data_IF_436053054576
#
_entry.id   IF_436053054576
#
_cell.length_a   1.000
_cell.length_b   1.000
_cell.length_c   1.000
_cell.angle_alpha   90.00
_cell.angle_beta   90.00
_cell.angle_gamma   90.00
#
_symmetry.space_group_name_H-M   'P 1'
#
loop_
_entity.id
_entity.type
_entity.pdbx_description
1 polymer ?
#
# COMPACT_ATOMS: atom_id res chain seq x y z
N UNK A 1 12.66 -14.49 -12.73
CA UNK A 1 12.01 -14.25 -13.87
C UNK A 1 13.28 -13.37 -14.66
N UNK A 2 13.86 -12.96 -15.85
CA UNK A 2 14.60 -12.71 -16.53
C UNK A 2 13.53 -11.48 -17.24
N UNK A 3 13.30 -10.02 -16.55
CA UNK A 3 12.34 -9.16 -17.45
C UNK A 3 13.30 -8.65 -18.41
N UNK A 4 12.48 -8.90 -19.60
CA UNK A 4 12.80 -8.07 -20.75
C UNK A 4 12.02 -6.54 -20.66
N UNK A 5 12.60 -5.67 -20.35
CA UNK A 5 12.66 -3.99 -19.96
C UNK A 5 11.70 -3.73 -21.06
N UNK A 6 12.30 -3.71 -22.03
CA UNK A 6 11.45 -3.23 -23.78
C UNK A 6 9.98 -3.74 -23.14
N UNK A 7 9.62 -5.42 -23.00
CA UNK A 7 8.06 -5.47 -23.28
C UNK A 7 7.72 -5.04 -22.36
N UNK A 8 8.17 -5.04 -20.83
CA UNK A 8 7.80 -4.44 -19.82
C UNK A 8 7.07 -3.09 -19.81
N UNK A 9 8.06 -2.14 -20.06
CA UNK A 9 8.13 -0.78 -20.82
C UNK A 9 7.00 -0.37 -21.55
N UNK A 10 6.91 -1.27 -22.52
CA UNK A 10 6.07 -1.09 -23.88
C UNK A 10 4.63 -1.57 -23.15
N UNK A 11 4.27 -2.51 -22.44
CA UNK A 11 3.02 -3.33 -21.77
C UNK A 11 2.54 -2.11 -21.00
N UNK A 12 3.11 -0.89 -20.14
CA UNK A 12 2.96 -0.44 -19.07
C UNK A 12 1.79 0.52 -19.73
N UNK A 13 0.87 1.44 -19.20
CA UNK A 13 0.03 2.25 -19.27
C UNK A 13 0.29 3.64 -19.25
N UNK A 14 0.48 5.01 -20.05
CA UNK A 14 0.90 6.28 -19.70
C UNK A 14 1.10 6.39 -18.39
N UNK A 15 0.13 5.92 -17.24
CA UNK A 15 -0.01 6.72 -16.10
C UNK A 15 1.12 5.95 -15.59
N UNK A 16 1.35 4.46 -15.32
CA UNK A 16 2.32 4.03 -14.94
C UNK A 16 3.84 4.27 -15.33
N UNK A 17 4.00 4.96 -16.16
CA UNK A 17 5.50 4.71 -17.08
C UNK A 17 5.46 6.23 -16.21
N UNK A 18 4.60 7.62 -16.04
CA UNK A 18 4.71 8.52 -15.26
C UNK A 18 5.09 8.26 -13.66
N UNK A 19 4.37 7.45 -12.99
CA UNK A 19 4.76 6.89 -12.22
C UNK A 19 5.80 6.22 -11.92
N UNK A 20 7.03 5.53 -12.84
CA UNK A 20 8.04 5.44 -12.99
C UNK A 20 9.02 6.29 -13.35
N UNK A 21 9.01 7.06 -14.11
CA UNK A 21 10.14 8.06 -14.40
C UNK A 21 9.54 9.49 -14.93
N UNK A 22 8.53 9.49 -14.41
CA UNK A 22 7.55 11.28 -14.62
C UNK A 22 7.29 11.62 -16.05
N UNK A 23 7.54 10.36 -17.07
CA UNK A 23 7.39 10.66 -18.38
C UNK A 23 6.31 9.47 -18.87
N UNK A 24 5.74 9.86 -20.01
CA UNK A 24 4.73 9.01 -20.16
C UNK A 24 5.05 8.36 -22.05
N UNK A 25 6.47 8.98 -22.16
CA UNK A 25 7.22 8.32 -23.53
C UNK A 25 7.14 7.13 -23.47
N UNK A 26 6.61 6.83 -24.60
CA UNK A 26 6.87 4.98 -24.96
C UNK A 26 8.09 4.54 -25.30
N UNK A 27 9.43 5.23 -25.16
CA UNK A 27 10.84 4.72 -25.02
C UNK A 27 10.94 4.63 -23.54
N UNK A 28 11.67 3.62 -23.76
CA UNK A 28 12.31 3.63 -21.71
C UNK A 28 13.77 3.84 -21.50
N UNK A 29 13.50 4.72 -20.76
CA UNK A 29 14.18 5.30 -19.93
C UNK A 29 15.07 3.92 -19.43
N UNK A 30 16.53 4.32 -18.75
CA UNK A 30 17.40 2.97 -18.31
C UNK A 30 16.43 2.50 -17.25
N UNK A 31 16.57 0.80 -17.34
CA UNK A 31 15.67 -0.05 -16.33
C UNK A 31 16.22 -0.06 -14.79
N UNK A 32 17.82 0.38 -14.57
CA UNK A 32 18.55 -0.02 -13.27
C UNK A 32 18.23 1.03 -12.11
N UNK A 33 18.02 2.70 -12.65
CA UNK A 33 17.63 2.84 -11.41
C UNK A 33 16.16 3.00 -11.00
N UNK A 34 15.43 2.07 -11.95
CA UNK A 34 13.46 2.06 -11.43
C UNK A 34 13.76 0.79 -10.80
N UNK A 35 14.42 -0.40 -11.03
CA UNK A 35 14.75 -1.83 -10.44
C UNK A 35 15.23 -1.41 -9.33
N UNK A 36 15.84 -0.58 -9.28
CA UNK A 36 16.53 -0.66 -7.74
C UNK A 36 15.89 0.34 -6.80
N UNK A 37 14.65 0.95 -7.20
CA UNK A 37 14.02 1.93 -6.08
C UNK A 37 13.39 1.09 -5.07
N UNK A 38 13.88 1.48 -3.68
CA UNK A 38 12.94 0.89 -2.57
C UNK A 38 11.69 1.43 -2.20
N UNK A 39 11.21 2.54 -2.75
CA UNK A 39 10.18 3.43 -2.25
C UNK A 39 9.12 3.85 -3.84
N UNK A 40 7.79 3.48 -3.63
CA UNK A 40 7.05 3.49 -4.87
C UNK A 40 5.88 4.62 -4.62
N UNK A 41 5.40 4.90 -5.28
CA UNK A 41 3.97 6.20 -5.13
C UNK A 41 3.83 6.15 -6.32
N UNK A 42 1.96 6.15 -6.31
CA UNK A 42 1.37 6.23 -7.50
C UNK A 42 1.17 7.81 -7.84
N UNK A 43 1.41 8.80 -6.52
CA UNK A 43 0.95 10.12 -5.96
C UNK A 43 -0.71 10.69 -6.43
N UNK A 44 -1.48 9.68 -5.53
CA UNK A 44 -2.73 9.50 -6.31
C UNK A 44 -3.22 9.62 -7.06
N UNK A 45 -2.62 9.06 -8.14
CA UNK A 45 -3.01 8.93 -9.31
C UNK A 45 -4.05 7.91 -9.84
N UNK A 46 -5.11 7.56 -10.39
CA UNK A 46 -5.64 6.41 -10.63
C UNK A 46 -5.06 5.13 -11.80
N UNK A 47 -4.42 4.05 -11.08
CA UNK A 47 -3.58 3.55 -12.02
C UNK A 47 -4.08 2.30 -12.64
N UNK A 48 -5.17 2.27 -12.43
CA UNK A 48 -6.56 1.40 -12.61
C UNK A 48 -5.41 -0.64 -12.69
N UNK A 49 -4.64 -0.90 -12.53
CA UNK A 49 -4.34 -1.76 -11.64
C UNK A 49 -2.87 -2.10 -11.24
N UNK A 50 -2.45 -2.76 -10.12
CA UNK A 50 -1.11 -3.00 -9.34
C UNK A 50 -0.34 -3.81 -10.21
N UNK A 51 -0.66 -4.67 -11.26
CA UNK A 51 0.43 -5.93 -11.98
C UNK A 51 1.70 -5.30 -12.01
N UNK A 52 2.26 -3.98 -12.50
CA UNK A 52 3.60 -3.58 -12.82
C UNK A 52 4.38 -3.63 -11.51
N UNK A 53 3.72 -3.43 -9.92
CA UNK A 53 4.28 -3.77 -8.89
C UNK A 53 5.10 -5.75 -8.97
N UNK A 54 4.33 -6.10 -9.52
CA UNK A 54 5.04 -7.13 -9.26
C UNK A 54 6.51 -7.58 -9.88
N UNK A 55 7.08 -6.39 -10.77
CA UNK A 55 8.00 -6.12 -11.92
C UNK A 55 9.15 -5.69 -11.40
N UNK A 56 8.57 -4.63 -10.16
CA UNK A 56 9.62 -4.32 -9.24
C UNK A 56 10.09 -4.97 -7.79
N UNK A 57 11.00 -5.55 -8.14
CA UNK A 57 11.43 -6.67 -6.57
C UNK A 57 12.67 -5.59 -6.00
N UNK A 58 12.57 -4.33 -5.83
CA UNK A 58 13.58 -3.87 -5.01
C UNK A 58 12.51 -2.80 -3.75
N UNK A 59 11.04 -2.97 -4.32
CA UNK A 59 9.85 -2.06 -3.40
C UNK A 59 9.73 -3.00 -2.57
N UNK A 60 10.25 -2.14 -1.32
CA UNK A 60 9.53 -2.95 0.08
C UNK A 60 8.45 -2.01 0.93
N UNK A 61 8.36 -0.41 0.43
CA UNK A 61 7.71 0.93 1.17
C UNK A 61 7.00 1.35 -0.39
N UNK A 62 5.25 1.12 0.11
CA UNK A 62 4.62 1.90 -1.28
C UNK A 62 3.67 2.67 -0.89
N UNK A 63 3.11 3.10 -1.53
CA UNK A 63 2.07 4.55 -1.20
C UNK A 63 1.09 4.23 -2.37
N UNK A 64 0.40 2.99 -2.79
CA UNK A 64 -0.55 3.11 -3.92
C UNK A 64 -2.25 3.36 -3.49
N UNK A 65 -2.43 4.45 -4.76
CA UNK A 65 -3.43 5.01 -4.84
C UNK A 65 -4.45 4.43 -5.64
N UNK A 66 -5.97 4.16 -5.81
CA UNK A 66 -6.87 3.91 -6.69
C UNK A 66 -8.10 4.21 -6.57
N UNK A 67 -8.89 4.27 -7.26
CA UNK A 67 -10.34 4.93 -7.16
C UNK A 67 -11.54 3.43 -7.39
N UNK A 68 -10.70 1.98 -7.53
CA UNK A 68 -11.56 1.33 -8.69
C UNK A 68 -11.60 -0.09 -7.69
N UNK A 69 -11.97 -0.24 -6.45
CA UNK A 69 -12.35 -1.69 -5.87
C UNK A 69 -10.40 -1.90 -5.71
N UNK A 70 -9.58 -1.38 -5.86
CA UNK A 70 -8.09 -2.57 -6.16
C UNK A 70 -7.63 -3.83 -5.58
N UNK A 71 -7.43 -4.55 -6.97
CA UNK A 71 -7.02 -5.92 -7.11
C UNK A 71 -5.52 -5.43 -6.18
N UNK A 72 -5.34 -6.18 -5.45
CA UNK A 72 -4.45 -6.32 -4.17
C UNK A 72 -3.69 -7.70 -4.76
N UNK A 73 -4.27 -8.87 -5.22
CA UNK A 73 -3.26 -9.97 -5.44
C UNK A 73 -2.07 -9.49 -6.62
N UNK A 74 -1.61 -8.48 -6.92
CA UNK A 74 -0.50 -7.96 -7.58
C UNK A 74 1.05 -7.80 -6.58
N UNK A 75 0.10 -7.12 -4.58
CA UNK A 75 1.46 -6.86 -4.49
C UNK A 75 1.92 -8.37 -2.96
N UNK A 76 1.18 -9.39 -3.55
CA UNK A 76 1.30 -10.72 -2.68
C UNK A 76 2.43 -11.40 -3.05
N UNK A 77 3.04 -12.79 -2.59
CA UNK A 77 4.22 -12.92 -2.66
C UNK A 77 5.97 -12.63 -2.40
N UNK A 78 5.50 -11.13 -1.55
CA UNK A 78 6.66 -10.95 -1.04
C UNK A 78 6.61 -9.54 -0.04
N UNK A 79 7.67 -9.38 0.71
CA UNK A 79 7.42 -8.76 2.17
C UNK A 79 7.80 -7.27 2.26
N UNK A 80 6.65 -6.31 2.90
CA UNK A 80 6.07 -5.06 3.03
C UNK A 80 7.21 -4.45 4.23
N UNK A 81 7.79 -3.67 4.06
CA UNK A 81 8.30 -2.75 5.03
C UNK A 81 7.04 -1.75 5.74
N UNK A 82 6.59 -1.27 4.03
CA UNK A 82 5.75 -0.60 5.01
C UNK A 82 4.97 -0.17 3.40
N UNK A 83 3.44 -0.47 3.88
CA UNK A 83 1.90 -0.59 2.88
C UNK A 83 1.31 0.51 2.91
N UNK A 84 0.43 1.01 2.56
CA UNK A 84 -0.68 2.31 2.07
C UNK A 84 -0.80 1.73 1.30
N UNK A 85 -2.17 1.79 1.36
CA UNK A 85 -3.47 2.05 0.08
C UNK A 85 -4.30 2.89 0.71
N UNK A 86 -4.81 3.69 -0.52
CA UNK A 86 -5.66 4.77 -0.29
C UNK A 86 -6.50 4.77 -1.53
N UNK A 87 -7.56 5.56 -1.58
CA UNK A 87 -8.50 6.28 -2.43
C UNK A 87 -9.63 5.58 -2.21
N UNK A 88 -11.13 6.13 -2.57
CA UNK A 88 -12.39 5.82 -2.96
C UNK A 88 -12.68 4.48 -3.10
N UNK A 89 -12.13 3.47 -2.30
CA UNK A 89 -12.57 2.23 -2.74
C UNK A 89 -12.97 1.36 -1.92
N UNK A 90 -13.95 0.02 -1.96
CA UNK A 90 -13.66 -0.63 -1.70
C UNK A 90 -13.04 -2.31 -2.12
N UNK A 91 -12.21 -2.80 -0.93
CA UNK A 91 -11.37 -3.08 -0.79
C UNK A 91 -11.48 -4.53 -0.15
N UNK A 92 -10.94 -5.64 -0.59
CA UNK A 92 -10.96 -7.13 0.35
C UNK A 92 -9.25 -7.18 0.62
N UNK A 93 -9.17 -6.81 1.83
CA UNK A 93 -7.79 -6.62 2.51
C UNK A 93 -7.71 -8.38 2.75
N UNK A 94 -8.37 -9.60 2.52
CA UNK A 94 -8.18 -10.68 2.45
C UNK A 94 -7.39 -11.50 1.26
N UNK A 95 -7.12 -10.66 0.24
CA UNK A 95 -6.00 -10.79 -0.79
C UNK A 95 -5.13 -10.76 -0.43
N UNK A 96 -4.41 -10.02 0.79
CA UNK A 96 -3.07 -9.67 1.38
C UNK A 96 -2.81 -11.18 2.02
N UNK A 97 -3.80 -12.07 2.69
CA UNK A 97 -3.89 -13.62 3.06
C UNK A 97 -1.97 -14.01 3.01
N UNK A 98 -2.19 -14.36 4.20
CA UNK A 98 0.04 -14.92 4.12
C UNK A 98 0.67 -14.06 3.40
N UNK A 99 0.87 -12.40 2.90
CA UNK A 99 1.83 -11.42 2.45
C UNK A 99 2.20 -10.66 3.75
N UNK A 100 3.08 -11.10 4.41
CA UNK A 100 3.75 -10.30 5.03
C UNK A 100 4.19 -8.42 5.29
N UNK A 101 3.32 -7.73 5.87
CA UNK A 101 3.70 -6.37 6.19
C UNK A 101 4.06 -6.12 7.32
N UNK A 102 5.07 -4.93 7.67
CA UNK A 102 4.63 -4.56 8.47
C UNK A 102 4.44 -3.52 9.59
N UNK A 103 3.92 -2.86 8.73
CA UNK A 103 3.30 -1.55 8.49
C UNK A 103 2.23 -1.67 7.43
N UNK A 104 0.91 -1.53 8.05
CA UNK A 104 0.29 -0.89 7.10
C UNK A 104 -0.87 0.40 7.14
N UNK A 105 -1.35 1.08 6.12
CA UNK A 105 -1.99 2.52 6.13
C UNK A 105 -2.95 2.07 5.54
N UNK A 106 -4.42 2.14 5.69
CA UNK A 106 -5.32 2.32 5.04
C UNK A 106 -6.41 3.84 5.27
N UNK A 107 -6.13 4.66 3.68
CA UNK A 107 -6.64 5.77 3.92
C UNK A 107 -7.76 6.01 2.92
N UNK A 108 -8.63 6.30 3.64
CA UNK A 108 -9.74 6.88 2.18
C UNK A 108 -10.64 5.70 1.37
N UNK A 109 -10.59 4.47 2.00
CA UNK A 109 -11.12 2.70 1.54
C UNK A 109 -12.24 2.34 2.83
N UNK A 110 -13.17 1.78 1.48
CA UNK A 110 -13.73 1.13 2.44
C UNK A 110 -13.71 -0.27 2.87
N UNK A 111 -13.22 -1.32 3.99
CA UNK A 111 -12.70 -2.25 4.11
C UNK A 111 -14.12 -3.71 4.42
N UNK A 112 -14.34 -4.67 3.15
CA UNK A 112 -14.87 -5.56 2.91
C UNK A 112 -15.28 -6.25 4.17
N UNK A 113 -14.02 -6.80 4.49
CA UNK A 113 -13.85 -7.33 6.25
C UNK A 113 -12.99 -7.28 6.73
N UNK A 114 -12.53 -6.02 7.59
CA UNK A 114 -12.06 -6.03 8.26
C UNK A 114 -11.21 -6.86 9.65
N UNK A 115 -11.69 -8.29 10.13
CA UNK A 115 -11.40 -8.99 10.21
C UNK A 115 -10.20 -9.80 10.01
N UNK A 116 -10.14 -10.14 8.28
CA UNK A 116 -9.09 -10.37 7.67
C UNK A 116 -7.80 -9.82 7.84
N UNK A 117 -7.75 -8.25 8.82
CA UNK A 117 -6.23 -8.02 8.57
C UNK A 117 -5.26 -8.93 9.85
N UNK A 118 -6.11 -10.12 10.76
CA UNK A 118 -5.50 -11.36 11.02
C UNK A 118 -4.56 -11.91 10.60
N UNK A 119 -5.30 -12.02 9.43
CA UNK A 119 -4.34 -12.99 8.17
C UNK A 119 -3.04 -12.02 7.59
N UNK A 120 -3.03 -11.25 7.40
CA UNK A 120 -1.91 -10.49 6.97
C UNK A 120 -0.38 -10.87 8.50
N UNK A 121 0.43 -12.05 7.86
CA UNK A 121 1.84 -12.05 8.93
C UNK A 121 2.56 -10.81 9.02
N UNK A 122 2.90 -10.58 10.68
CA UNK A 122 4.28 -9.38 10.69
C UNK A 122 3.28 -7.98 10.89
N UNK A 123 2.23 -7.76 10.72
CA UNK A 123 1.52 -6.25 11.32
C UNK A 123 2.19 -6.23 12.43
N UNK A 124 2.44 -5.10 12.47
CA UNK A 124 3.21 -4.53 13.97
C UNK A 124 2.42 -3.31 14.11
N UNK A 125 2.55 -2.18 12.81
CA UNK A 125 1.73 -1.26 13.16
C UNK A 125 0.54 -0.76 12.04
N UNK A 126 -0.47 -0.22 12.35
CA UNK A 126 -1.76 -0.23 11.51
C UNK A 126 -2.07 1.36 11.69
N UNK A 127 -2.05 1.91 10.84
CA UNK A 127 -2.89 3.28 10.53
C UNK A 127 -4.04 3.42 9.40
N UNK A 128 -4.91 3.95 10.76
CA UNK A 128 -6.52 3.91 9.98
C UNK A 128 -7.11 5.57 9.41
N UNK A 129 -7.05 5.75 8.60
CA UNK A 129 -7.11 7.41 7.96
C UNK A 129 -8.26 7.34 7.25
N UNK A 130 -9.33 8.41 7.35
CA UNK A 130 -10.68 8.77 6.81
C UNK A 130 -11.56 7.81 6.52
N UNK A 131 -11.92 6.93 7.05
CA UNK A 131 -13.06 6.22 6.74
C UNK A 131 -13.73 5.47 8.03
N UNK A 132 -14.61 4.37 7.89
CA UNK A 132 -15.55 3.46 9.08
C UNK A 132 -15.05 2.12 8.65
N UNK A 133 -13.92 1.57 9.85
CA UNK A 133 -13.31 0.55 9.80
C UNK A 133 -14.32 -0.27 10.93
N UNK A 134 -15.31 0.15 11.25
CA UNK A 134 -16.35 -0.64 12.40
C UNK A 134 -15.68 -1.29 14.00
N UNK A 135 -15.23 -2.42 13.82
CA UNK A 135 -14.87 -3.24 15.20
C UNK A 135 -13.49 -3.93 14.62
N UNK A 136 -12.15 -3.14 15.52
CA UNK A 136 -10.79 -3.66 15.21
C UNK A 136 -11.27 -4.99 15.58
N UNK A 137 -10.39 -6.11 14.60
CA UNK A 137 -10.14 -7.60 15.19
C UNK A 137 -9.55 -7.62 16.41
N UNK A 138 -9.23 -8.57 17.35
CA UNK A 138 -8.01 -8.52 17.81
C UNK A 138 -6.73 -9.06 17.12
N UNK A 139 -5.56 -8.29 17.36
CA UNK A 139 -4.22 -8.46 16.29
C UNK A 139 -3.00 -8.75 17.10
N UNK A 140 -2.81 -9.64 17.34
CA UNK A 140 -2.20 -10.69 18.59
C UNK A 140 -0.43 -9.68 18.71
N UNK A 141 -0.16 -9.26 17.07
CA UNK A 141 1.03 -8.70 17.06
C UNK A 141 1.27 -7.20 16.81
N UNK A 142 0.16 -6.38 16.92
CA UNK A 142 -0.43 -5.38 16.14
C UNK A 142 0.59 -4.44 17.92
N UNK A 143 1.80 -3.75 17.80
CA UNK A 143 2.18 -2.72 18.54
C UNK A 143 1.55 -1.65 18.93
N UNK A 144 1.59 -0.79 17.75
CA UNK A 144 0.98 0.55 17.22
C UNK A 144 0.02 0.26 16.36
N UNK A 145 -1.26 1.35 16.64
CA UNK A 145 -2.44 1.52 16.17
C UNK A 145 -3.09 3.33 16.51
N UNK A 146 -2.68 4.20 14.66
CA UNK A 146 -2.74 5.20 14.74
C UNK A 146 -4.17 5.81 14.16
N UNK A 147 -5.15 6.28 14.55
CA UNK A 147 -6.60 6.33 14.73
C UNK A 147 -6.96 8.06 13.88
N UNK A 148 -7.37 8.03 12.48
CA UNK A 148 -7.64 9.10 11.76
C UNK A 148 -9.63 9.13 11.50
N UNK A 149 -9.95 8.19 12.04
CA UNK A 149 -10.64 7.76 11.45
C UNK A 149 -11.93 6.98 12.36
N UNK A 150 -12.85 6.89 12.10
CA UNK A 150 -13.82 6.46 12.60
C UNK A 150 -13.82 4.82 12.85
N UNK A 151 -13.51 4.01 14.06
CA UNK A 151 -13.01 2.61 14.48
C UNK A 151 -13.26 2.46 16.20
N UNK A 152 -13.97 1.50 16.43
CA UNK A 152 -13.76 0.96 17.79
C UNK A 152 -12.96 -0.46 18.22
N UNK A 153 -12.33 -0.15 18.99
CA UNK A 153 -10.94 -0.61 19.28
C UNK A 153 -11.41 -1.37 21.21
N UNK A 154 -10.89 -2.87 20.77
CA UNK A 154 -11.27 -3.13 22.12
C UNK A 154 -9.44 -3.68 22.94
N UNK A 155 -9.38 -2.48 23.37
CA UNK A 155 -7.62 -2.68 24.05
C UNK A 155 -7.64 -3.82 25.09
N UNK A 156 -9.03 -4.18 25.63
CA UNK A 156 -8.39 -5.42 26.95
C UNK A 156 -8.18 -6.64 25.92
N UNK A 157 -8.04 -6.72 24.66
CA UNK A 157 -7.89 -8.07 23.98
C UNK A 157 -6.36 -7.82 24.23
N UNK A 158 -5.62 -6.74 23.63
CA UNK A 158 -4.79 -6.49 23.09
C UNK A 158 -3.29 -5.30 24.15
N UNK A 159 -3.99 -5.78 25.63
CA UNK A 159 -2.69 -5.08 26.61
C UNK A 159 -1.35 -4.17 26.10
N UNK A 160 -0.41 -4.61 25.52
CA UNK A 160 0.67 -4.30 24.74
C UNK A 160 0.25 -3.04 23.89
N UNK A 161 -1.12 -2.68 23.34
CA UNK A 161 -1.29 -1.75 21.76
C UNK A 161 -0.73 -0.60 22.65
N UNK A 162 -0.30 -0.05 21.77
CA UNK A 162 0.13 1.69 21.58
C UNK A 162 -1.47 2.00 21.04
N UNK A 163 -2.29 2.82 21.38
CA UNK A 163 -3.25 3.24 20.41
C UNK A 163 -2.98 5.28 20.58
N UNK A 164 -2.58 5.26 19.80
CA UNK A 164 -2.58 7.01 19.17
C UNK A 164 -4.11 7.28 18.69
N UNK A 165 -4.76 8.51 18.91
CA UNK A 165 -6.22 8.69 18.09
C UNK A 165 -5.17 10.20 17.96
N UNK A 166 -6.05 10.59 16.68
CA UNK A 166 -5.28 11.97 15.97
C UNK A 166 -6.59 12.84 15.50
N UNK A 167 -6.26 14.32 15.52
CA UNK A 167 -7.50 15.02 14.77
C UNK A 167 -7.15 15.78 13.47
N UNK A 168 -6.37 16.02 13.33
CA UNK A 168 -5.23 16.38 12.87
C UNK A 168 -5.25 15.59 11.40
N UNK A 169 -5.28 16.10 10.48
CA UNK A 169 -4.98 15.78 8.55
C UNK A 169 -3.93 14.83 8.48
N UNK A 170 -4.26 13.58 8.53
CA UNK A 170 -3.48 12.56 8.55
C UNK A 170 -2.59 12.37 6.55
N UNK A 171 -0.90 12.67 6.90
CA UNK A 171 -0.43 12.60 5.64
C UNK A 171 0.43 11.46 5.42
N UNK A 172 0.76 11.01 4.72
CA UNK A 172 1.78 9.76 4.38
C UNK A 172 3.13 10.64 5.05
N UNK A 173 4.05 9.01 4.98
CA UNK A 173 5.29 9.43 5.42
C UNK A 173 6.25 9.53 4.23
N UNK A 174 5.71 9.73 2.86
CA UNK A 174 6.78 9.91 1.92
C UNK A 174 5.70 10.73 1.13
N UNK A 175 6.22 11.74 0.06
CA UNK A 175 5.47 11.40 -1.31
C UNK A 175 6.19 11.09 -2.79
N UNK A 176 5.60 11.49 -3.67
CA UNK A 176 6.88 10.64 -4.79
C UNK A 176 8.57 11.26 -4.92
N UNK A 177 8.54 10.24 -4.93
CA UNK A 177 10.28 9.83 -4.35
C UNK A 177 11.20 11.35 -5.30
N UNK A 178 11.95 12.11 -4.91
CA UNK A 178 12.35 12.88 -6.12
C UNK A 178 12.90 12.05 -7.09
N UNK A 179 12.98 11.94 -7.77
CA UNK A 179 13.62 11.14 -9.39
C UNK A 179 14.83 12.42 -9.36
N UNK A 180 15.76 11.96 -8.82
CA UNK A 180 17.14 12.46 -9.43
C UNK A 180 17.17 12.14 -11.16
N UNK A 181 16.83 13.08 -11.54
CA UNK A 181 16.74 12.82 -13.11
C UNK A 181 18.41 12.87 -13.12
#
# INVERSE_FOLDING_TARGET
MNLDWEEFWAGLWPVWRRVLAGTESPTPPPAGPILRRRRLTTDFAWVGTFEPVRYLPAVTEALLWDDNGMDLGPLTGRHWELLHLGGPAVIDIGELSGTPVDHLALTVVDVRDIVRLREIPGLRSLTLAHGDFGELPALDRLMELTIYAEVTVDTARNPGLRVVRRDEMYFPPFGPDDVDV
#
